data_IF_571389488726
#
_entry.id   IF_571389488726
#
_cell.length_a   1.000
_cell.length_b   1.000
_cell.length_c   1.000
_cell.angle_alpha   90.00
_cell.angle_beta   90.00
_cell.angle_gamma   90.00
#
_symmetry.space_group_name_H-M   'P 1'
#
loop_
_entity.id
_entity.type
_entity.pdbx_description
1 polymer ?
#
# COMPACT_ATOMS: atom_id res chain seq x y z
N UNK A 1 -0.69 -22.28 -2.82
CA UNK A 1 -1.34 -21.37 -2.46
C UNK A 1 -2.05 -20.83 -3.71
N UNK A 2 -3.31 -20.65 -3.66
CA UNK A 2 -4.42 -21.06 -4.81
C UNK A 2 -3.95 -19.02 -4.77
N UNK A 3 -3.65 -18.11 -5.99
CA UNK A 3 -3.85 -17.13 -6.81
C UNK A 3 -5.66 -16.78 -6.64
N UNK A 4 -6.31 -17.77 -6.05
CA UNK A 4 -8.24 -16.93 -6.04
C UNK A 4 -8.54 -17.32 -4.49
N UNK A 5 -7.82 -16.16 -4.13
CA UNK A 5 -8.66 -15.47 -3.06
C UNK A 5 -9.17 -14.33 -2.78
N UNK A 6 -9.90 -14.53 -2.42
CA UNK A 6 -10.74 -12.53 -2.44
C UNK A 6 -10.26 -11.74 -1.81
N UNK A 7 -9.37 -11.80 -0.83
CA UNK A 7 -8.34 -10.98 -0.54
C UNK A 7 -7.16 -10.39 -1.75
N UNK A 8 -6.53 -11.49 -2.24
CA UNK A 8 -5.95 -10.95 -3.52
C UNK A 8 -6.92 -10.23 -4.40
N UNK A 9 -7.78 -10.51 -4.92
CA UNK A 9 -8.81 -9.81 -6.08
C UNK A 9 -9.18 -8.38 -5.09
N UNK A 10 -9.40 -8.43 -4.06
CA UNK A 10 -9.82 -6.90 -3.66
C UNK A 10 -8.21 -6.06 -3.80
N UNK A 11 -7.13 -6.47 -2.97
CA UNK A 11 -5.94 -5.68 -3.63
C UNK A 11 -5.92 -5.71 -4.75
N UNK A 12 -6.06 -6.04 -5.81
CA UNK A 12 -6.14 -5.55 -7.63
C UNK A 12 -6.73 -4.89 -7.60
N UNK A 13 -8.23 -5.15 -7.53
CA UNK A 13 -9.22 -4.17 -7.75
C UNK A 13 -8.52 -2.81 -7.14
N UNK A 14 -8.30 -1.98 -5.86
CA UNK A 14 -8.11 -1.86 -5.32
C UNK A 14 -6.73 -0.90 -5.58
N UNK A 15 -5.67 -1.39 -5.66
CA UNK A 15 -4.26 -1.05 -6.90
C UNK A 15 -4.74 -0.67 -8.12
N UNK A 16 -5.29 -1.29 -8.81
CA UNK A 16 -5.89 -0.32 -9.90
C UNK A 16 -6.29 0.60 -10.05
N UNK A 17 -7.38 1.15 -8.88
CA UNK A 17 -8.42 2.15 -8.49
C UNK A 17 -7.38 3.48 -8.60
N UNK A 18 -6.45 2.73 -7.56
CA UNK A 18 -5.73 3.64 -7.25
C UNK A 18 -4.16 4.30 -8.42
N UNK A 19 -3.65 3.41 -9.49
CA UNK A 19 -3.32 3.77 -10.81
C UNK A 19 -4.24 4.80 -11.31
N UNK A 20 -5.48 4.12 -11.16
CA UNK A 20 -6.43 4.98 -12.66
C UNK A 20 -6.43 6.35 -12.26
N UNK A 21 -6.37 7.28 -10.61
CA UNK A 21 -6.33 8.27 -10.56
C UNK A 21 -5.25 8.94 -10.50
N UNK A 22 -4.38 8.24 -10.99
CA UNK A 22 -2.65 8.86 -11.36
C UNK A 22 -2.63 9.31 -12.94
N UNK A 23 -3.20 8.01 -13.59
CA UNK A 23 -3.29 8.08 -15.01
C UNK A 23 -3.43 9.46 -15.68
N UNK A 24 -4.51 10.48 -15.44
CA UNK A 24 -4.93 11.42 -15.43
C UNK A 24 -6.10 11.58 -17.20
N UNK A 25 -6.02 10.82 -17.93
CA UNK A 25 -6.73 10.96 -18.89
C UNK A 25 -8.57 9.92 -17.97
N UNK A 26 -9.67 10.23 -19.03
CA UNK A 26 -10.73 9.27 -18.26
C UNK A 26 -10.28 8.35 -17.69
N UNK A 27 -11.09 7.82 -16.51
CA UNK A 27 -11.13 6.37 -15.81
C UNK A 27 -11.44 5.58 -17.26
N UNK A 28 -12.45 5.86 -17.96
CA UNK A 28 -13.02 5.13 -19.03
C UNK A 28 -11.86 4.59 -20.06
N UNK A 29 -10.90 5.46 -20.23
CA UNK A 29 -9.86 5.34 -21.35
C UNK A 29 -8.75 4.38 -20.68
N UNK A 30 -8.92 4.34 -19.18
CA UNK A 30 -7.68 3.43 -18.93
C UNK A 30 -8.06 2.22 -19.02
N UNK A 31 -9.92 1.88 -18.66
CA UNK A 31 -10.07 0.40 -18.58
C UNK A 31 -10.03 -0.06 -19.84
N UNK A 32 -10.84 1.19 -20.61
CA UNK A 32 -11.42 0.65 -22.47
C UNK A 32 -9.59 0.08 -22.96
N UNK A 33 -8.46 0.56 -22.47
CA UNK A 33 -6.94 -0.18 -22.77
C UNK A 33 -6.75 -1.58 -22.55
N UNK A 34 -7.17 -1.34 -20.91
CA UNK A 34 -6.38 -2.60 -20.10
C UNK A 34 -7.16 -3.75 -20.53
N UNK A 35 -8.54 -3.36 -20.81
CA UNK A 35 -9.42 -4.51 -21.75
C UNK A 35 -9.35 -5.15 -22.76
N UNK A 36 -9.03 -3.62 -23.94
CA UNK A 36 -9.12 -4.43 -25.08
C UNK A 36 -7.56 -4.71 -25.85
N UNK A 37 -6.53 -4.55 -24.68
CA UNK A 37 -5.22 -5.01 -24.89
C UNK A 37 -4.92 -6.37 -25.62
N UNK A 38 -3.97 -6.86 -26.46
CA UNK A 38 -3.49 -7.63 -27.16
C UNK A 38 -2.38 -8.47 -26.06
N UNK A 39 -2.15 -7.83 -25.16
CA UNK A 39 -1.09 -8.47 -24.35
C UNK A 39 -1.65 -8.53 -23.16
N UNK A 40 -1.14 -9.21 -22.13
CA UNK A 40 -1.77 -9.53 -20.54
C UNK A 40 -0.73 -9.67 -19.93
N UNK A 41 -1.06 -9.13 -18.33
CA UNK A 41 -0.15 -9.58 -17.11
C UNK A 41 0.65 -8.73 -17.36
N UNK A 42 1.99 -8.34 -16.62
CA UNK A 42 2.77 -6.97 -16.61
C UNK A 42 3.13 -5.98 -17.52
N UNK A 43 2.91 -7.06 -19.08
CA UNK A 43 3.68 -5.99 -20.47
C UNK A 43 2.22 -5.37 -20.27
N UNK A 44 1.00 -5.70 -20.38
CA UNK A 44 -0.41 -4.93 -20.37
C UNK A 44 -0.40 -3.78 -19.70
N UNK A 45 0.35 -4.27 -18.18
CA UNK A 45 0.00 -2.56 -17.63
C UNK A 45 1.10 -1.93 -17.47
N UNK A 46 2.05 -2.40 -18.24
CA UNK A 46 3.33 -1.38 -18.17
C UNK A 46 2.95 -0.57 -19.82
N UNK A 47 2.15 -0.96 -20.75
CA UNK A 47 2.10 -0.38 -21.97
C UNK A 47 0.55 0.90 -21.23
N UNK A 48 -0.12 0.45 -20.30
CA UNK A 48 -0.91 1.07 -19.37
C UNK A 48 -0.67 2.90 -18.74
N UNK A 49 0.22 1.88 -17.63
CA UNK A 49 0.67 2.73 -16.77
C UNK A 49 2.06 2.99 -16.45
N UNK A 50 2.58 2.94 -17.31
CA UNK A 50 4.62 2.71 -17.55
C UNK A 50 5.06 1.91 -16.68
N UNK A 51 6.60 2.17 -16.71
CA UNK A 51 7.09 1.18 -16.27
C UNK A 51 7.61 1.09 -14.87
N UNK A 52 7.14 1.97 -13.90
CA UNK A 52 7.53 2.03 -12.64
C UNK A 52 6.73 1.64 -11.74
N UNK A 53 5.74 0.72 -12.38
CA UNK A 53 4.65 -0.08 -11.72
C UNK A 53 5.29 -0.49 -10.80
N UNK A 54 6.41 -0.80 -10.01
CA UNK A 54 6.89 -1.18 -8.82
C UNK A 54 6.89 0.11 -7.76
N UNK A 55 7.19 1.18 -8.21
CA UNK A 55 7.29 2.63 -7.56
C UNK A 55 5.61 3.00 -6.82
N UNK A 56 5.00 2.53 -8.02
CA UNK A 56 3.77 2.82 -8.13
C UNK A 56 2.59 1.62 -6.87
N UNK A 57 3.04 0.50 -6.78
CA UNK A 57 2.84 -0.56 -5.86
C UNK A 57 3.36 0.11 -4.56
N UNK A 58 4.66 0.70 -3.95
CA UNK A 58 5.07 1.07 -3.05
C UNK A 58 4.09 2.50 -2.69
N UNK A 59 3.99 3.24 -3.24
CA UNK A 59 3.23 4.15 -2.93
C UNK A 59 1.50 3.77 -2.68
N UNK A 60 0.87 3.12 -3.48
CA UNK A 60 -0.68 2.20 -3.38
C UNK A 60 -0.38 1.99 -1.88
N UNK A 61 0.74 0.92 -1.72
CA UNK A 61 0.73 0.57 -0.56
C UNK A 61 0.75 1.56 0.53
N UNK A 62 1.22 2.75 0.80
CA UNK A 62 1.93 3.87 1.92
C UNK A 62 0.24 4.23 1.95
N UNK A 63 -0.68 4.74 0.86
CA UNK A 63 -1.78 5.51 0.45
C UNK A 63 -2.79 4.62 1.50
N UNK A 64 -2.68 3.10 1.36
CA UNK A 64 -4.07 2.19 1.74
C UNK A 64 -4.03 2.68 3.44
N UNK A 65 -2.49 2.75 4.15
CA UNK A 65 -2.47 3.24 5.38
C UNK A 65 -2.43 4.69 5.83
N UNK A 66 -1.73 5.70 4.81
CA UNK A 66 -1.81 7.41 5.26
C UNK A 66 -3.24 8.27 4.96
N UNK A 67 -3.67 7.44 4.01
CA UNK A 67 -5.13 8.37 3.26
C UNK A 67 -6.05 8.76 4.31
N UNK A 68 -6.22 9.86 4.54
CA UNK A 68 -7.05 11.01 5.12
C UNK A 68 -6.56 10.93 6.59
N UNK A 69 -5.78 10.48 7.23
CA UNK A 69 -5.23 10.21 8.32
C UNK A 69 -4.17 11.27 8.84
N UNK A 70 -3.04 11.36 7.48
CA UNK A 70 -1.58 11.83 8.15
C UNK A 70 -2.09 13.19 6.98
N UNK A 71 -2.05 14.18 7.57
CA UNK A 71 -2.04 15.56 7.23
C UNK A 71 -0.66 15.91 6.76
N UNK A 72 -1.19 16.97 5.29
CA UNK A 72 -0.20 17.21 4.36
C UNK A 72 0.96 16.41 3.46
N UNK A 73 0.47 15.10 3.76
CA UNK A 73 1.55 14.23 3.10
C UNK A 73 0.86 14.01 0.88
N UNK A 74 2.08 13.63 0.52
CA UNK A 74 2.26 14.02 -0.43
C UNK A 74 0.69 13.15 -1.39
N UNK A 75 0.40 14.08 -2.84
CA UNK A 75 -1.00 13.74 -3.13
C UNK A 75 -0.72 12.07 -3.81
N UNK A 76 0.39 11.69 -3.98
CA UNK A 76 0.93 10.53 -4.52
C UNK A 76 0.53 8.98 -3.25
N UNK A 77 0.50 9.80 -2.11
CA UNK A 77 0.28 8.49 -1.05
C UNK A 77 -1.75 9.17 -0.33
N UNK A 78 -2.17 9.31 -1.06
CA UNK A 78 -3.85 9.55 -1.24
C UNK A 78 -4.85 9.13 -2.26
N UNK A 79 -6.24 8.54 -2.11
CA UNK A 79 -6.73 7.89 -2.29
C UNK A 79 -7.88 8.40 -2.84
N UNK A 80 -7.73 9.70 -3.65
CA UNK A 80 -9.12 10.49 -3.86
C UNK A 80 -10.34 9.53 -4.27
N UNK A 81 -10.24 9.25 -5.01
CA UNK A 81 -11.69 8.03 -5.60
C UNK A 81 -11.80 7.38 -4.93
N UNK A 82 -11.48 7.04 -3.91
CA UNK A 82 -11.94 5.93 -2.72
C UNK A 82 -11.06 5.90 -1.63
N UNK A 83 -12.07 6.76 -1.16
CA UNK A 83 -11.50 7.35 0.56
C UNK A 83 -11.51 5.84 1.65
N UNK A 84 -10.87 4.82 1.56
CA UNK A 84 -11.49 3.41 2.34
C UNK A 84 -11.43 4.01 3.70
N UNK A 85 -10.87 4.56 4.43
CA UNK A 85 -10.73 5.06 5.63
C UNK A 85 -11.75 5.78 6.43
N UNK A 86 -12.52 6.47 5.66
CA UNK A 86 -13.66 6.88 5.86
C UNK A 86 -15.06 6.16 5.00
N UNK A 87 -15.02 5.68 3.87
CA UNK A 87 -15.90 5.17 3.59
C UNK A 87 -16.17 3.58 4.75
N UNK A 88 -14.98 2.87 5.19
CA UNK A 88 -15.59 1.45 6.17
C UNK A 88 -15.87 1.82 7.35
N UNK A 89 -16.03 2.54 7.85
CA UNK A 89 -17.01 2.85 9.16
C UNK A 89 -18.49 3.53 8.66
N UNK A 90 -18.89 4.47 7.61
CA UNK A 90 -19.76 4.55 7.18
C UNK A 90 -20.83 3.19 6.75
N UNK A 91 -20.32 2.18 6.48
CA UNK A 91 -20.76 0.94 5.83
C UNK A 91 -21.61 0.44 7.00
N UNK A 92 -22.90 0.07 6.84
CA UNK A 92 -23.81 -0.52 7.88
C UNK A 92 -23.64 -1.96 8.88
N UNK A 93 -22.97 -2.69 7.80
CA UNK A 93 -22.21 -3.70 7.81
C UNK A 93 -21.08 -4.26 8.59
N UNK A 94 -20.43 -2.98 8.84
CA UNK A 94 -19.08 -3.05 9.07
C UNK A 94 -18.60 -3.65 10.36
N UNK A 95 -17.93 -4.96 10.42
CA UNK A 95 -17.99 -5.14 11.67
C UNK A 95 -16.88 -5.07 12.34
N UNK A 96 -15.81 -4.22 11.74
CA UNK A 96 -15.07 -3.29 12.65
C UNK A 96 -14.69 -2.06 11.50
N UNK A 97 -14.06 -1.12 12.24
CA UNK A 97 -13.53 0.27 11.73
C UNK A 97 -12.08 -0.18 10.73
N UNK A 98 -11.95 0.37 10.08
CA UNK A 98 -11.14 0.09 9.18
C UNK A 98 -10.09 -1.05 9.23
N UNK A 99 -10.04 -2.30 8.45
CA UNK A 99 -9.76 -3.35 8.74
C UNK A 99 -7.72 -3.39 8.91
N UNK A 100 -7.38 -2.18 8.08
CA UNK A 100 -5.96 -2.10 8.24
C UNK A 100 -5.62 -1.38 9.69
N UNK A 101 -6.28 -1.28 10.26
CA UNK A 101 -5.81 -0.42 12.05
C UNK A 101 -5.83 -1.70 13.01
N UNK A 102 -6.47 -2.91 12.80
CA UNK A 102 -6.14 -3.81 13.83
C UNK A 102 -4.93 -4.68 13.08
N UNK A 103 -4.22 -4.47 12.02
CA UNK A 103 -3.25 -5.30 11.42
C UNK A 103 -1.82 -4.86 11.47
N UNK A 104 -1.78 -3.29 12.03
CA UNK A 104 -0.95 -2.08 12.31
C UNK A 104 0.07 -3.14 13.55
N UNK A 105 1.39 -3.38 13.60
CA UNK A 105 1.73 -3.65 14.68
C UNK A 105 2.63 -3.07 15.67
N UNK A 106 2.70 -3.18 17.11
CA UNK A 106 4.14 -1.93 17.62
C UNK A 106 4.99 -2.75 17.31
N UNK A 107 6.14 -1.65 17.30
CA UNK A 107 7.42 -1.98 17.19
C UNK A 107 8.30 -1.63 18.50
N UNK A 108 7.89 -2.30 19.26
CA UNK A 108 8.60 -1.70 20.56
C UNK A 108 10.45 -1.26 20.13
N UNK A 109 10.83 -0.71 21.47
CA UNK A 109 12.21 -0.82 21.97
C UNK A 109 13.10 -2.18 22.28
N UNK A 110 14.25 -2.31 21.69
CA UNK A 110 14.42 -3.22 21.81
C UNK A 110 13.71 -5.26 21.54
N UNK A 111 12.75 -4.92 21.12
CA UNK A 111 11.96 -6.02 20.34
C UNK A 111 12.12 -6.70 18.95
N UNK A 112 12.59 -7.06 18.28
CA UNK A 112 12.60 -7.46 17.06
C UNK A 112 10.98 -7.95 16.85
N UNK A 113 10.73 -7.89 14.89
CA UNK A 113 9.26 -8.28 14.99
C UNK A 113 9.92 -8.54 13.32
N UNK A 114 9.48 -10.19 13.66
CA UNK A 114 9.51 -10.71 12.07
C UNK A 114 8.21 -10.87 11.32
N UNK A 115 8.36 -10.75 10.43
CA UNK A 115 7.56 -10.33 9.00
C UNK A 115 8.52 -11.51 7.68
N UNK A 116 7.31 -12.06 7.12
CA UNK A 116 7.26 -12.85 6.00
C UNK A 116 6.17 -12.17 4.74
N UNK A 117 7.32 -11.30 3.84
CA UNK A 117 6.71 -10.61 3.27
C UNK A 117 6.64 -11.17 1.39
N UNK A 118 5.59 -11.41 1.02
CA UNK A 118 5.56 -11.80 -0.42
C UNK A 118 5.72 -10.89 -1.90
N UNK A 119 5.68 -11.07 -2.59
CA UNK A 119 5.83 -10.08 -4.06
C UNK A 119 4.34 -9.14 -3.93
N UNK A 120 4.09 -8.30 -3.86
CA UNK A 120 3.45 -6.99 -4.07
C UNK A 120 2.57 -6.77 -2.15
N UNK A 121 3.25 -7.38 -1.25
CA UNK A 121 2.50 -7.15 0.10
C UNK A 121 3.46 -6.54 0.83
N UNK A 122 2.57 -6.05 1.99
CA UNK A 122 3.13 -5.14 2.61
C UNK A 122 2.90 -5.34 4.65
N UNK A 123 3.93 -4.87 5.35
CA UNK A 123 3.64 -5.10 6.30
C UNK A 123 3.96 -3.66 7.27
N UNK A 124 2.66 -3.28 7.97
CA UNK A 124 2.82 -2.43 8.59
C UNK A 124 3.08 -1.74 10.30
N UNK A 125 4.17 -1.47 10.83
CA UNK A 125 4.74 -1.25 11.95
C UNK A 125 4.36 0.13 12.41
N UNK A 126 4.02 0.41 13.79
CA UNK A 126 3.60 1.72 14.68
C UNK A 126 5.21 1.61 15.62
N UNK A 127 5.89 3.14 16.04
CA UNK A 127 6.70 3.10 16.94
C UNK A 127 6.50 4.73 17.53
N UNK A 128 7.16 4.71 18.80
CA UNK A 128 6.99 5.83 19.08
C UNK A 128 8.34 7.01 19.69
N UNK A 129 8.80 7.97 19.43
CA UNK A 129 9.85 8.70 19.96
C UNK A 129 9.52 9.53 21.11
N UNK A 130 10.21 9.18 22.39
CA UNK A 130 10.05 9.86 23.39
C UNK A 130 10.71 11.24 23.12
N UNK A 131 10.23 12.76 23.47
CA UNK A 131 11.06 13.90 22.97
C UNK A 131 11.83 14.06 23.53
N UNK A 132 12.99 14.51 22.41
CA UNK A 132 14.17 14.92 22.97
C UNK A 132 15.29 13.33 22.71
N UNK A 133 14.73 12.35 22.45
CA UNK A 133 15.14 11.51 22.20
C UNK A 133 15.25 10.67 20.55
N UNK A 134 16.22 9.79 20.08
CA UNK A 134 16.06 9.23 18.88
C UNK A 134 15.85 8.05 18.88
N UNK A 135 15.41 7.26 17.59
CA UNK A 135 15.43 5.78 17.54
C UNK A 135 16.13 5.67 16.40
N UNK A 136 16.75 4.02 16.50
CA UNK A 136 17.36 3.44 14.96
C UNK A 136 16.32 2.45 14.88
N UNK A 137 16.13 2.27 13.38
CA UNK A 137 15.41 1.06 13.04
C UNK A 137 16.22 0.49 12.08
N UNK A 138 16.51 -1.05 12.78
CA UNK A 138 17.13 -1.43 11.77
C UNK A 138 16.45 -3.02 11.26
N UNK A 139 16.28 -2.90 10.03
CA UNK A 139 15.74 -3.55 8.79
C UNK A 139 16.83 -4.85 8.57
N UNK A 140 16.63 -6.26 8.83
CA UNK A 140 17.49 -7.37 8.14
C UNK A 140 16.44 -8.60 7.89
N UNK A 141 17.20 -9.20 6.71
CA UNK A 141 16.70 -10.21 6.20
C UNK A 141 17.22 -12.08 6.32
N UNK A 142 17.11 -12.40 7.51
CA UNK A 142 18.01 -13.88 8.11
C UNK A 142 18.91 -13.50 8.21
N UNK A 143 19.30 -12.41 8.76
CA UNK A 143 20.44 -11.79 9.25
C UNK A 143 21.61 -10.71 8.77
N UNK A 144 20.77 -10.73 7.32
CA UNK A 144 21.57 -9.76 6.26
C UNK A 144 21.18 -8.69 6.12
N UNK A 145 21.62 -7.81 5.09
CA UNK A 145 20.81 -6.50 4.49
C UNK A 145 19.85 -7.07 3.82
N UNK A 146 18.39 -6.48 3.53
CA UNK A 146 17.42 -6.86 2.82
C UNK A 146 17.92 -6.99 1.15
N UNK A 147 17.10 -7.98 0.56
CA UNK A 147 16.48 -7.91 -0.45
C UNK A 147 16.61 -6.25 -1.26
N UNK A 148 16.89 -5.53 -1.97
CA UNK A 148 16.44 -4.50 -2.91
C UNK A 148 15.33 -4.38 -3.67
N UNK A 149 14.60 -5.33 -3.50
CA UNK A 149 13.07 -5.07 -3.87
C UNK A 149 12.43 -5.24 -2.65
N UNK A 150 12.87 -4.97 -1.33
CA UNK A 150 12.44 -4.45 0.05
C UNK A 150 12.74 -3.12 0.09
N UNK A 151 11.76 -2.32 0.06
CA UNK A 151 11.64 -0.71 0.36
C UNK A 151 11.19 -0.43 2.17
N UNK A 152 11.87 0.22 2.71
CA UNK A 152 11.13 0.67 4.37
C UNK A 152 10.83 2.04 3.66
N UNK A 153 9.50 2.54 4.33
CA UNK A 153 9.68 3.88 4.10
C UNK A 153 9.05 4.19 5.54
N UNK A 154 9.63 5.68 6.03
CA UNK A 154 8.86 5.98 7.75
C UNK A 154 8.28 7.09 7.63
N UNK A 155 7.41 7.28 7.75
CA UNK A 155 6.25 8.23 7.89
C UNK A 155 5.66 8.96 9.50
N UNK A 156 5.84 10.25 9.14
CA UNK A 156 5.40 10.72 10.95
C UNK A 156 3.80 10.95 10.57
N UNK A 157 3.01 10.34 11.52
CA UNK A 157 1.51 10.47 11.35
C UNK A 157 1.43 11.61 12.90
N UNK A 158 2.30 11.95 13.92
CA UNK A 158 1.87 12.75 14.42
C UNK A 158 2.81 13.43 15.19
#
# INVERSE_FOLDING_TARGET
SSYDDVGTHGAIWAFLRYAADRHGSSDGDVWLRLVNSPVAGFDNLFDVFGSDLSQMLNSWSLSVYTDDDTPGIDAMYRQPSWNFRSAFPALPTAAQPYPLLGAVRVLPDDVAQSVSLRGGSSAFFRFSVTAGKEAVIRLTSAGWLPPAAVQATVVRTR
#
